data_IF_633029213915
#
_entry.id   IF_633029213915
#
_cell.length_a   1.000
_cell.length_b   1.000
_cell.length_c   1.000
_cell.angle_alpha   90.00
_cell.angle_beta   90.00
_cell.angle_gamma   90.00
#
_symmetry.space_group_name_H-M   'P 1'
#
loop_
_entity.id
_entity.type
_entity.pdbx_description
1 polymer ?
#
# COMPACT_ATOMS: atom_id res chain seq x y z
N UNK A 1 44.30 30.99 43.99
CA UNK A 1 43.34 30.69 44.46
C UNK A 1 41.84 31.75 44.54
N UNK A 2 40.74 31.22 44.32
CA UNK A 2 40.46 30.07 43.28
C UNK A 2 39.01 30.72 42.38
N UNK A 3 38.52 30.15 41.18
CA UNK A 3 38.25 30.11 40.13
C UNK A 3 36.66 30.50 39.85
N UNK A 4 36.99 31.78 38.33
CA UNK A 4 35.79 32.46 38.00
C UNK A 4 34.71 31.35 37.70
N UNK A 5 33.43 31.51 38.79
CA UNK A 5 32.09 30.90 38.54
C UNK A 5 31.44 31.63 36.73
N UNK A 6 31.51 30.64 36.29
CA UNK A 6 30.61 30.84 34.46
C UNK A 6 30.20 29.46 33.93
N UNK A 7 28.74 29.03 35.03
CA UNK A 7 28.16 27.92 34.35
C UNK A 7 27.75 28.27 33.19
N UNK A 8 27.85 27.10 31.68
CA UNK A 8 27.99 27.40 30.24
C UNK A 8 26.50 26.19 30.71
N UNK A 9 25.01 26.90 30.64
CA UNK A 9 24.18 26.02 30.31
C UNK A 9 24.22 25.85 28.58
N UNK A 10 24.47 24.51 28.16
CA UNK A 10 24.40 23.97 27.18
C UNK A 10 22.59 23.16 26.90
N UNK A 11 21.81 24.19 26.37
CA UNK A 11 20.67 23.53 26.11
C UNK A 11 20.55 23.15 24.74
N UNK A 12 20.13 21.83 24.93
CA UNK A 12 20.73 20.48 24.02
C UNK A 12 18.99 20.91 23.46
N UNK A 13 18.96 20.81 22.26
CA UNK A 13 17.96 20.92 21.35
C UNK A 13 17.45 19.67 21.00
N UNK A 14 16.79 18.94 21.38
CA UNK A 14 16.11 16.89 21.13
C UNK A 14 15.60 17.81 19.95
N UNK A 15 16.23 16.82 18.71
CA UNK A 15 14.99 17.01 16.99
C UNK A 15 13.74 16.42 17.79
N UNK A 16 12.39 17.09 17.30
CA UNK A 16 11.51 16.32 17.38
C UNK A 16 11.18 15.00 16.26
N UNK A 17 11.49 13.82 16.89
CA UNK A 17 11.16 12.32 16.36
C UNK A 17 9.78 12.53 15.96
N UNK A 18 9.61 12.59 14.47
CA UNK A 18 8.44 12.30 14.15
C UNK A 18 8.11 10.86 14.16
N UNK A 19 6.11 11.11 15.08
CA UNK A 19 6.32 9.60 15.20
C UNK A 19 5.93 9.25 13.66
N UNK A 20 6.65 8.38 12.88
CA UNK A 20 6.44 7.27 11.97
C UNK A 20 5.03 7.03 12.18
N UNK A 21 3.68 6.94 11.71
CA UNK A 21 2.85 5.66 12.26
C UNK A 21 3.26 4.39 11.71
N UNK A 22 3.00 3.52 12.93
CA UNK A 22 3.23 2.25 13.26
C UNK A 22 1.77 1.59 12.26
N UNK A 23 2.46 1.54 10.58
CA UNK A 23 2.17 0.97 9.57
C UNK A 23 1.74 -0.57 9.72
N UNK A 24 0.80 -1.25 9.89
CA UNK A 24 1.52 -2.65 9.56
C UNK A 24 1.96 -2.89 8.29
N UNK A 25 3.15 -4.36 8.29
CA UNK A 25 3.94 -4.35 7.93
C UNK A 25 4.65 -3.81 6.57
N UNK A 26 5.21 -2.46 6.40
CA UNK A 26 5.56 -1.97 5.02
C UNK A 26 5.98 -2.87 4.14
N UNK A 27 5.25 -3.68 3.43
CA UNK A 27 5.28 -4.40 2.33
C UNK A 27 5.72 -3.91 1.09
N UNK A 28 6.11 -2.66 0.98
CA UNK A 28 6.55 -1.82 -0.09
C UNK A 28 6.86 0.05 -0.06
N UNK A 29 6.76 0.46 1.10
CA UNK A 29 6.43 2.32 1.02
C UNK A 29 5.87 2.51 0.06
N UNK A 30 4.73 1.94 -1.30
CA UNK A 30 4.47 2.91 -1.79
C UNK A 30 2.82 3.21 -0.61
N UNK A 31 2.23 4.35 -0.26
CA UNK A 31 1.20 4.82 0.14
C UNK A 31 0.23 5.58 -1.31
N UNK A 32 -1.11 4.66 -1.10
CA UNK A 32 -1.70 5.37 -2.41
C UNK A 32 -2.05 6.47 -1.79
N UNK A 33 -2.45 7.67 -2.41
CA UNK A 33 -2.99 9.13 -2.34
C UNK A 33 -1.43 9.73 -1.67
N UNK A 34 -0.90 9.19 -1.78
CA UNK A 34 0.99 10.13 -1.41
C UNK A 34 1.91 9.71 -1.96
N UNK A 35 1.89 8.59 -2.96
CA UNK A 35 3.58 7.88 -3.38
C UNK A 35 3.01 8.53 -4.98
N UNK A 36 4.02 9.04 -6.12
CA UNK A 36 4.03 9.46 -6.90
C UNK A 36 4.69 8.56 -7.70
N UNK A 37 4.70 8.88 -9.17
CA UNK A 37 5.13 7.99 -9.91
C UNK A 37 7.18 8.23 -9.81
N UNK A 38 7.58 9.40 -9.50
CA UNK A 38 8.63 9.59 -8.79
C UNK A 38 9.29 8.63 -7.82
N UNK A 39 8.38 8.65 -6.90
CA UNK A 39 8.86 7.85 -5.75
C UNK A 39 8.81 6.55 -5.88
N UNK A 40 7.56 5.75 -6.47
CA UNK A 40 8.02 4.27 -7.19
C UNK A 40 8.93 4.11 -8.19
N UNK A 41 9.12 4.74 -8.79
CA UNK A 41 10.67 4.51 -9.98
C UNK A 41 11.48 4.65 -9.01
N UNK A 42 11.96 5.38 -8.05
CA UNK A 42 12.85 5.44 -7.28
C UNK A 42 13.62 4.44 -6.59
N UNK A 43 11.82 3.92 -6.36
CA UNK A 43 12.35 2.53 -5.15
C UNK A 43 12.52 1.49 -5.91
N UNK A 44 11.74 1.22 -7.18
CA UNK A 44 11.99 0.20 -8.05
C UNK A 44 12.39 -0.15 -9.65
N UNK A 45 12.92 0.95 -9.64
CA UNK A 45 13.18 1.75 -11.18
C UNK A 45 12.48 1.47 -12.26
N UNK A 46 12.50 1.01 -13.46
CA UNK A 46 11.64 1.44 -14.92
C UNK A 46 10.76 0.24 -14.60
N UNK A 47 9.24 0.69 -14.93
CA UNK A 47 8.50 -0.45 -14.96
C UNK A 47 9.07 -1.24 -16.21
N UNK A 48 8.41 -2.44 -16.36
CA UNK A 48 8.54 -3.50 -17.38
C UNK A 48 7.56 -3.52 -18.10
N UNK A 49 6.47 -2.40 -17.99
CA UNK A 49 5.14 -2.03 -19.06
C UNK A 49 4.64 -0.84 -18.98
N UNK A 50 3.64 -0.44 -19.46
CA UNK A 50 3.20 1.09 -19.04
C UNK A 50 2.03 0.67 -19.76
N UNK A 51 0.87 0.75 -19.60
CA UNK A 51 -0.54 1.17 -19.99
C UNK A 51 -1.05 2.99 -20.09
N UNK A 52 -1.76 2.92 -21.06
CA UNK A 52 -2.67 4.34 -20.86
C UNK A 52 -4.09 3.67 -20.30
N UNK A 53 -4.81 4.34 -19.29
CA UNK A 53 -6.03 4.04 -18.63
C UNK A 53 -7.19 5.22 -19.22
N UNK A 54 -8.58 4.92 -18.85
CA UNK A 54 -9.34 6.34 -19.05
C UNK A 54 -9.88 5.92 -17.25
N UNK A 55 -9.86 6.66 -16.51
CA UNK A 55 -10.45 6.97 -15.30
C UNK A 55 -11.20 7.75 -14.56
N UNK A 56 -12.34 7.52 -14.85
CA UNK A 56 -13.47 8.31 -14.43
C UNK A 56 -13.48 9.77 -15.23
N UNK A 57 -13.18 9.74 -16.60
CA UNK A 57 -12.86 10.13 -18.00
C UNK A 57 -11.83 11.12 -17.70
N UNK A 58 -10.67 10.82 -16.82
CA UNK A 58 -9.83 11.73 -16.97
C UNK A 58 -8.14 10.19 -17.52
N UNK A 59 -7.36 11.04 -18.19
CA UNK A 59 -6.30 9.81 -18.84
C UNK A 59 -5.24 9.76 -17.24
N UNK A 60 -5.30 8.07 -17.18
CA UNK A 60 -4.57 7.72 -15.99
C UNK A 60 -3.35 6.56 -16.77
N UNK A 61 -2.20 6.24 -15.92
CA UNK A 61 -1.58 5.32 -16.24
C UNK A 61 -0.99 4.05 -15.45
N UNK A 62 -0.98 2.99 -15.81
CA UNK A 62 -0.15 1.86 -15.30
C UNK A 62 0.36 1.28 -15.72
N UNK A 63 1.42 0.98 -14.09
CA UNK A 63 2.89 0.25 -14.94
C UNK A 63 2.51 -0.80 -13.80
N UNK A 64 3.72 -1.86 -14.64
CA UNK A 64 3.86 -3.13 -14.09
C UNK A 64 4.97 -3.61 -14.18
N UNK A 65 5.26 -4.27 -13.07
CA UNK A 65 6.57 -4.62 -12.45
C UNK A 65 6.47 -6.63 -12.64
N UNK A 66 7.00 -6.82 -13.68
CA UNK A 66 7.15 -8.45 -13.89
C UNK A 66 8.38 -8.91 -13.97
N UNK A 67 8.55 -10.21 -13.99
CA UNK A 67 9.42 -11.42 -14.03
C UNK A 67 10.90 -10.64 -13.21
N UNK A 68 11.93 -10.45 -13.38
CA UNK A 68 12.85 -9.85 -13.21
C UNK A 68 12.88 -8.34 -12.43
N UNK A 69 12.28 -7.98 -12.62
CA UNK A 69 11.72 -6.68 -11.61
C UNK A 69 10.37 -6.44 -11.22
N UNK A 70 9.79 -8.03 -10.80
CA UNK A 70 8.80 -7.93 -10.00
C UNK A 70 9.40 -7.62 -8.59
N UNK A 71 9.03 -7.24 -7.37
CA UNK A 71 9.64 -7.56 -6.21
C UNK A 71 9.93 -8.58 -5.51
N UNK A 72 10.73 -9.12 -4.80
CA UNK A 72 11.47 -10.13 -4.25
C UNK A 72 9.60 -11.32 -3.78
N UNK A 73 9.75 -12.32 -3.77
CA UNK A 73 8.27 -13.10 -3.31
C UNK A 73 7.00 -12.82 -4.53
N UNK A 74 7.05 -11.95 -5.08
CA UNK A 74 5.90 -11.47 -5.96
C UNK A 74 6.59 -11.98 -7.49
N UNK A 75 5.23 -12.57 -8.10
CA UNK A 75 5.03 -12.27 -9.69
C UNK A 75 4.61 -11.16 -10.23
N UNK A 76 4.34 -10.26 -9.61
CA UNK A 76 4.01 -9.07 -10.23
C UNK A 76 3.53 -8.02 -8.98
N UNK A 77 4.10 -6.75 -9.50
CA UNK A 77 3.38 -5.25 -8.80
C UNK A 77 2.89 -4.91 -9.90
N UNK A 78 1.90 -4.16 -9.50
CA UNK A 78 0.97 -3.08 -10.77
C UNK A 78 0.49 -2.27 -10.07
N UNK A 79 0.74 -0.98 -10.51
CA UNK A 79 0.48 0.28 -9.58
C UNK A 79 -0.23 0.98 -11.13
N UNK A 80 -1.47 1.95 -10.19
CA UNK A 80 -2.37 2.70 -10.79
C UNK A 80 -2.12 4.11 -10.27
N UNK A 81 -1.71 4.61 -11.50
CA UNK A 81 -1.68 6.55 -11.14
C UNK A 81 -2.86 7.21 -11.81
N UNK A 82 -3.30 8.47 -11.24
CA UNK A 82 -4.48 8.95 -11.57
C UNK A 82 -5.17 8.85 -10.64
N UNK A 83 -5.08 10.11 -9.58
CA UNK A 83 -6.41 10.09 -8.51
C UNK A 83 -6.75 11.31 -8.60
N UNK A 84 -7.95 11.71 -8.13
CA UNK A 84 -8.99 12.86 -7.94
C UNK A 84 -9.40 13.00 -6.49
N UNK A 85 -8.45 13.49 -5.88
CA UNK A 85 -9.06 14.24 -4.77
C UNK A 85 -9.34 15.64 -4.93
N UNK A 86 -10.19 16.56 -3.75
CA UNK A 86 -10.97 17.10 -3.27
C UNK A 86 -9.83 18.40 -4.74
N UNK A 87 -9.15 18.72 -4.66
CA UNK A 87 -8.23 19.40 -5.01
C UNK A 87 -8.48 19.51 -5.93
N UNK A 88 -8.72 18.57 -7.19
CA UNK A 88 -8.21 18.32 -8.55
C UNK A 88 -7.70 17.40 -8.88
N UNK A 89 -7.90 16.73 -10.15
CA UNK A 89 -7.34 15.28 -10.79
C UNK A 89 -5.60 15.50 -10.76
N UNK A 90 -4.99 14.66 -9.90
CA UNK A 90 -3.59 14.49 -10.61
C UNK A 90 -3.03 12.96 -10.77
N UNK A 91 -2.06 13.17 -12.00
CA UNK A 91 -2.03 12.20 -13.11
C UNK A 91 -0.79 11.35 -12.66
N UNK A 92 -0.36 12.03 -11.62
CA UNK A 92 1.89 11.63 -10.89
C UNK A 92 1.12 10.65 -9.98
N UNK A 93 0.11 10.63 -8.88
CA UNK A 93 -0.59 10.35 -7.55
C UNK A 93 -0.69 8.59 -7.87
N UNK A 94 -0.27 7.87 -6.75
CA UNK A 94 -0.47 6.49 -6.79
C UNK A 94 -2.10 6.43 -6.41
N UNK A 95 -3.34 5.66 -6.93
CA UNK A 95 -4.07 5.74 -6.56
C UNK A 95 -4.83 4.46 -6.01
N UNK A 96 -3.80 3.55 -6.98
CA UNK A 96 -3.73 2.23 -6.29
C UNK A 96 -2.71 1.45 -6.47
N UNK A 97 -2.56 0.25 -5.65
CA UNK A 97 -1.51 -1.16 -6.45
C UNK A 97 -1.41 -2.15 -6.08
N UNK A 98 -1.16 -3.33 -6.56
CA UNK A 98 -1.67 -4.90 -6.67
C UNK A 98 -0.58 -5.41 -6.39
N UNK A 99 -0.37 -6.08 -5.10
CA UNK A 99 0.77 -7.15 -5.13
C UNK A 99 0.44 -8.56 -5.46
N UNK A 100 0.67 -9.25 -6.20
CA UNK A 100 0.35 -10.62 -6.67
C UNK A 100 1.46 -11.52 -6.32
N UNK A 101 1.67 -12.13 -5.37
CA UNK A 101 2.76 -13.24 -4.28
C UNK A 101 2.77 -14.34 -5.23
N UNK A 102 3.95 -14.71 -5.03
CA UNK A 102 3.94 -16.37 -5.70
C UNK A 102 3.58 -16.86 -4.29
N UNK A 103 3.29 -18.24 -4.68
CA UNK A 103 1.94 -19.56 -3.94
C UNK A 103 2.89 -19.94 -2.52
N UNK A 104 2.53 -19.56 -1.24
CA UNK A 104 2.75 -20.05 -0.04
C UNK A 104 3.80 -18.45 0.70
N UNK A 105 3.37 -17.37 -0.23
CA UNK A 105 4.41 -16.41 0.40
C UNK A 105 3.30 -15.58 1.20
N UNK A 106 1.82 -15.45 1.30
CA UNK A 106 0.85 -15.09 2.15
C UNK A 106 -0.16 -16.43 2.17
N UNK A 107 -0.37 -16.08 3.26
CA UNK A 107 -1.75 -17.34 3.87
C UNK A 107 -2.24 -16.04 4.85
N UNK A 108 -3.34 -16.75 5.59
CA UNK A 108 -4.36 -16.36 6.30
C UNK A 108 -3.66 -15.89 7.66
N UNK A 109 -2.79 -16.73 7.67
CA UNK A 109 -2.11 -16.68 9.15
C UNK A 109 -1.40 -15.39 9.04
N UNK A 110 -0.38 -15.47 7.91
CA UNK A 110 0.27 -14.18 8.03
C UNK A 110 -0.37 -12.56 7.58
N UNK A 111 -1.05 -12.65 6.76
CA UNK A 111 -2.06 -11.68 6.73
C UNK A 111 -2.26 -11.16 7.71
N UNK A 112 -3.35 -11.73 8.64
CA UNK A 112 -3.50 -11.44 9.96
C UNK A 112 -2.62 -11.29 10.99
N UNK A 113 -1.28 -11.88 11.38
CA UNK A 113 -0.46 -10.98 12.15
C UNK A 113 0.49 -10.03 11.62
N UNK A 114 0.64 -9.48 10.24
CA UNK A 114 0.68 -8.64 9.31
C UNK A 114 -0.44 -7.02 9.28
N UNK A 115 -1.50 -7.15 9.04
CA UNK A 115 -2.34 -6.32 8.97
C UNK A 115 -3.28 -6.23 10.61
N UNK A 116 -3.84 -7.23 11.05
CA UNK A 116 -4.52 -7.45 12.24
C UNK A 116 -6.10 -8.50 11.53
N UNK A 117 -7.02 -8.63 12.31
CA UNK A 117 -8.08 -8.84 11.93
C UNK A 117 -8.87 -8.17 11.12
N UNK A 118 -9.41 -8.59 9.62
CA UNK A 118 -10.49 -8.03 8.74
C UNK A 118 -11.46 -7.38 9.73
N UNK A 119 -12.13 -6.23 9.15
CA UNK A 119 -13.15 -5.22 9.79
C UNK A 119 -14.42 -6.02 9.05
N UNK A 120 -14.27 -6.55 7.96
CA UNK A 120 -15.16 -7.72 7.35
C UNK A 120 -14.84 -9.05 6.18
N UNK A 121 -15.33 -10.02 5.89
CA UNK A 121 -14.70 -10.72 5.35
C UNK A 121 -15.88 -10.99 4.06
N UNK A 122 -15.56 -10.98 3.18
CA UNK A 122 -16.43 -10.95 1.89
C UNK A 122 -16.83 -12.52 0.91
N UNK A 123 -17.59 -11.97 -0.06
CA UNK A 123 -16.87 -13.54 -0.80
C UNK A 123 -16.60 -13.03 -2.55
N UNK A 124 -15.66 -13.29 -2.94
CA UNK A 124 -16.05 -13.13 -4.89
C UNK A 124 -15.21 -14.69 -5.49
N UNK A 125 -16.28 -14.88 -6.89
CA UNK A 125 -15.83 -15.73 -7.42
C UNK A 125 -15.96 -17.61 -6.30
N UNK A 126 -16.63 -17.36 -5.22
CA UNK A 126 -16.60 -18.24 -4.38
C UNK A 126 -15.62 -18.48 -2.97
N UNK A 127 -14.34 -17.73 -3.79
CA UNK A 127 -13.57 -17.35 -2.71
C UNK A 127 -13.49 -16.33 -1.23
N UNK A 128 -13.17 -16.37 -0.52
CA UNK A 128 -12.51 -15.40 0.44
C UNK A 128 -12.28 -14.12 0.19
N UNK A 129 -12.80 -12.70 0.50
CA UNK A 129 -11.82 -11.46 0.25
C UNK A 129 -12.18 -11.55 2.07
N UNK A 130 -10.84 -10.46 2.07
CA UNK A 130 -11.03 -9.76 3.39
C UNK A 130 -10.74 -8.81 3.11
N UNK A 131 -11.68 -7.57 3.57
CA UNK A 131 -11.56 -5.93 3.87
C UNK A 131 -10.97 -5.17 5.16
N UNK A 132 -10.25 -4.52 4.77
CA UNK A 132 -9.69 -3.82 6.06
C UNK A 132 -9.91 -2.29 5.52
N UNK A 133 -10.49 -1.42 6.09
CA UNK A 133 -10.82 0.17 6.50
C UNK A 133 -9.58 1.11 5.99
N UNK A 134 -8.36 0.37 6.34
CA UNK A 134 -7.29 1.66 6.12
C UNK A 134 -6.55 0.88 3.95
N UNK A 135 -7.71 0.72 3.70
CA UNK A 135 -7.85 0.31 2.22
C UNK A 135 -7.08 -0.72 1.62
N UNK A 136 -6.89 -1.62 2.38
CA UNK A 136 -6.48 -3.11 1.73
C UNK A 136 -7.50 -3.93 1.92
N UNK A 137 -7.58 -4.62 0.29
CA UNK A 137 -8.29 -6.19 0.16
C UNK A 137 -7.69 -6.81 0.04
N UNK A 138 -7.62 -8.26 0.37
CA UNK A 138 -6.90 -9.23 0.40
C UNK A 138 -8.12 -10.67 -0.45
N UNK A 139 -6.91 -11.11 -1.50
CA UNK A 139 -7.99 -12.00 -2.50
C UNK A 139 -7.57 -13.24 -2.31
N UNK A 140 -8.43 -14.08 -1.64
CA UNK A 140 -7.48 -15.68 -1.29
C UNK A 140 -8.03 -16.32 -2.86
N UNK A 141 -7.41 -17.56 -2.77
CA UNK A 141 -7.65 -18.75 -3.52
C UNK A 141 -8.70 -19.43 -3.47
N UNK A 142 -9.52 -20.50 -4.72
CA UNK A 142 -10.49 -20.76 -4.32
C UNK A 142 -10.57 -21.68 -2.93
N UNK A 143 -9.50 -22.20 -2.49
CA UNK A 143 -8.95 -22.75 -1.98
C UNK A 143 -8.66 -22.61 -0.44
N UNK A 144 -8.90 -21.66 -0.95
CA UNK A 144 -8.49 -20.46 0.85
C UNK A 144 -7.02 -20.74 1.42
N UNK A 145 -6.19 -21.23 0.99
CA UNK A 145 -4.54 -21.29 1.28
C UNK A 145 -3.98 -20.40 1.04
N UNK A 146 -4.10 -19.77 0.04
CA UNK A 146 -2.88 -19.20 -0.23
C UNK A 146 -3.73 -17.48 -0.67
N UNK A 147 -3.05 -16.37 -0.60
CA UNK A 147 -3.62 -14.96 -1.29
C UNK A 147 -3.24 -15.23 -2.62
N UNK A 148 -3.88 -14.82 -3.47
CA UNK A 148 -3.52 -14.44 -4.55
C UNK A 148 -3.45 -13.48 -5.27
N UNK A 149 -3.98 -12.31 -4.59
CA UNK A 149 -3.96 -11.16 -4.62
C UNK A 149 -3.40 -9.88 -3.24
N UNK A 150 -2.84 -8.63 -3.21
CA UNK A 150 -3.60 -7.73 -2.10
C UNK A 150 -3.67 -6.45 -2.91
N UNK A 151 -4.79 -5.80 -2.88
CA UNK A 151 -5.14 -4.67 -3.35
C UNK A 151 -4.83 -3.53 -2.39
N UNK A 152 -4.16 -2.27 -2.35
CA UNK A 152 -3.89 -1.11 -1.75
C UNK A 152 -4.54 -0.28 -2.41
N UNK A 153 -5.25 0.59 -1.86
CA UNK A 153 -5.98 1.98 -2.07
C UNK A 153 -5.81 2.82 -1.03
N UNK A 154 -6.48 4.25 -1.59
CA UNK A 154 -6.65 5.24 -0.18
C UNK A 154 -7.56 4.93 0.70
N UNK A 155 -7.12 4.68 2.22
CA UNK A 155 -8.80 4.94 3.27
C UNK A 155 -9.77 5.32 2.60
N UNK A 156 -10.48 4.12 2.74
CA UNK A 156 -11.95 4.08 2.17
C UNK A 156 -12.98 3.38 3.13
N UNK A 157 -14.33 3.89 3.86
CA UNK A 157 -15.44 3.01 4.46
C UNK A 157 -15.50 2.13 3.60
N UNK A 158 -16.18 0.80 4.20
CA UNK A 158 -16.15 -0.47 3.84
C UNK A 158 -17.43 0.14 3.00
N UNK A 159 -17.89 -0.88 1.32
CA UNK A 159 -19.34 -0.96 1.27
C UNK A 159 -20.33 -1.30 1.75
N UNK A 160 -21.39 -1.09 2.10
CA UNK A 160 -22.77 -2.03 2.58
C UNK A 160 -22.30 -3.14 2.68
N UNK A 161 -23.05 -3.80 3.68
CA UNK A 161 -22.95 -5.74 3.42
C UNK A 161 -23.65 -5.50 2.26
N UNK A 162 -23.60 -6.67 1.28
CA UNK A 162 -24.15 -6.96 0.63
C UNK A 162 -25.59 -7.66 0.70
N UNK A 163 -26.94 -7.38 0.71
CA UNK A 163 -28.04 -8.37 1.24
C UNK A 163 -27.72 -10.23 0.48
N UNK A 164 -28.13 -10.90 1.86
CA UNK A 164 -27.71 -11.92 1.75
C UNK A 164 -28.61 -12.62 0.82
N UNK A 165 -28.56 -13.05 -0.38
CA UNK A 165 -29.80 -13.97 -1.04
C UNK A 165 -29.71 -15.32 -0.90
#
# INVERSE_FOLDING_TARGET
>A
MGSSARRALALALLPALAAAPAWALDWGAIVPGLSTMETVRARYGAPTRTESQKIEGFDGTRWFYEAAQAPPGLQRLIVDYGLKPATGFRPDLVRSFLLEPKPRIFDRRIVVSGWGQPERIGKENGADVYLYEQGLLVYFDKDGWNVRALMFTPPQPLPPAAPQR
#
